data_IF_418921014460
#
_entry.id   IF_418921014460
#
_cell.length_a   1.000
_cell.length_b   1.000
_cell.length_c   1.000
_cell.angle_alpha   90.00
_cell.angle_beta   90.00
_cell.angle_gamma   90.00
#
_symmetry.space_group_name_H-M   'P 1'
#
loop_
_entity.id
_entity.type
_entity.pdbx_description
1 polymer ?
#
# COMPACT_ATOMS: atom_id res chain seq x y z
N UNK A 1 -21.03 -23.55 -31.13
CA UNK A 1 -21.31 -21.98 -30.91
C UNK A 1 -21.22 -22.06 -29.31
N UNK A 2 -20.46 -21.28 -28.30
CA UNK A 2 -19.03 -20.47 -28.70
C UNK A 2 -18.54 -19.92 -27.52
N UNK A 3 -17.24 -20.42 -27.64
CA UNK A 3 -15.93 -19.82 -26.72
C UNK A 3 -15.90 -19.56 -25.05
N UNK A 4 -14.68 -19.56 -24.75
CA UNK A 4 -14.15 -19.64 -23.31
C UNK A 4 -14.07 -18.92 -22.49
N UNK A 5 -14.50 -18.62 -21.32
CA UNK A 5 -14.79 -17.42 -20.08
C UNK A 5 -13.03 -17.07 -19.91
N UNK A 6 -12.59 -15.98 -20.49
CA UNK A 6 -11.15 -15.86 -19.94
C UNK A 6 -10.64 -15.58 -19.03
N UNK A 7 -10.05 -16.41 -18.28
CA UNK A 7 -9.05 -16.15 -16.88
C UNK A 7 -8.52 -15.22 -16.93
N UNK A 8 -8.02 -14.01 -16.29
CA UNK A 8 -7.25 -13.06 -15.95
C UNK A 8 -6.14 -13.99 -15.13
N UNK A 9 -4.94 -14.06 -15.22
CA UNK A 9 -4.20 -14.56 -14.58
C UNK A 9 -3.14 -13.72 -13.33
N UNK A 10 -4.00 -14.45 -12.13
CA UNK A 10 -3.35 -13.19 -10.96
C UNK A 10 -1.99 -13.36 -10.88
N UNK A 11 -1.27 -12.28 -11.40
CA UNK A 11 0.66 -12.44 -11.07
C UNK A 11 0.27 -11.54 -9.90
N UNK A 12 0.70 -12.08 -8.92
CA UNK A 12 1.11 -11.13 -7.59
C UNK A 12 2.67 -10.52 -8.25
N UNK A 13 2.00 -8.76 -7.98
CA UNK A 13 3.44 -8.00 -8.03
C UNK A 13 4.03 -7.83 -6.83
N UNK A 14 4.95 -9.11 -6.52
CA UNK A 14 5.23 -9.22 -5.53
C UNK A 14 6.89 -9.79 -6.14
N UNK A 15 7.49 -9.70 -6.69
CA UNK A 15 8.66 -10.77 -7.63
C UNK A 15 9.63 -9.38 -8.24
N UNK A 16 10.22 -8.75 -7.60
CA UNK A 16 11.43 -7.99 -7.76
C UNK A 16 11.86 -7.43 -6.68
N UNK A 17 12.37 -7.77 -5.18
CA UNK A 17 13.05 -6.45 -4.71
C UNK A 17 14.23 -7.71 -4.50
N UNK A 18 15.10 -7.50 -5.21
CA UNK A 18 16.46 -8.29 -5.21
C UNK A 18 17.37 -7.19 -4.36
N UNK A 19 17.24 -7.47 -2.80
CA UNK A 19 18.00 -7.29 -2.10
C UNK A 19 19.33 -7.66 -2.32
N UNK A 20 20.36 -7.34 -3.00
CA UNK A 20 21.74 -7.26 -2.53
C UNK A 20 22.32 -7.53 -1.09
N UNK A 21 22.14 -8.40 -0.13
CA UNK A 21 22.75 -8.14 1.07
C UNK A 21 24.11 -8.77 0.82
N UNK A 22 25.09 -7.81 0.71
CA UNK A 22 26.78 -7.88 0.97
C UNK A 22 26.87 -9.05 2.76
N UNK A 23 27.75 -9.72 2.58
CA UNK A 23 28.36 -10.28 3.58
C UNK A 23 29.48 -9.10 4.39
N UNK A 24 28.91 -8.91 5.27
CA UNK A 24 29.93 -8.74 7.01
C UNK A 24 29.04 -8.59 7.99
N UNK A 25 30.04 -8.87 9.26
CA UNK A 25 29.53 -9.00 10.62
C UNK A 25 28.24 -7.32 11.44
N UNK A 26 27.05 -7.91 10.89
CA UNK A 26 26.14 -6.55 11.27
C UNK A 26 25.32 -7.17 12.54
N UNK A 27 25.72 -6.41 13.57
CA UNK A 27 24.35 -6.46 14.84
C UNK A 27 22.88 -7.04 14.26
N UNK A 28 22.81 -8.40 14.46
CA UNK A 28 21.47 -8.81 13.96
C UNK A 28 20.64 -7.97 14.79
N UNK A 29 20.61 -7.53 16.01
CA UNK A 29 19.18 -6.40 16.42
C UNK A 29 18.70 -4.95 16.03
N UNK A 30 19.87 -5.11 15.26
CA UNK A 30 19.65 -3.90 14.03
C UNK A 30 18.16 -4.50 12.94
N UNK A 31 18.50 -5.36 12.62
CA UNK A 31 18.61 -5.62 11.34
C UNK A 31 16.62 -6.09 11.48
N UNK A 32 16.19 -5.97 12.53
CA UNK A 32 14.90 -6.21 12.59
C UNK A 32 14.17 -5.23 13.28
N UNK A 33 14.28 -3.80 12.77
CA UNK A 33 13.63 -2.79 12.40
C UNK A 33 12.46 -3.26 11.50
N UNK A 34 11.38 -4.28 12.22
CA UNK A 34 9.98 -4.83 11.79
C UNK A 34 9.12 -3.33 12.06
N UNK A 35 9.06 -2.68 11.02
CA UNK A 35 8.14 -1.29 11.27
C UNK A 35 6.91 -2.05 11.56
N UNK A 36 6.34 -2.14 12.83
CA UNK A 36 4.82 -2.53 12.87
C UNK A 36 3.45 -1.94 12.24
N UNK A 37 3.51 -1.92 11.22
CA UNK A 37 2.01 -1.39 10.81
C UNK A 37 1.21 -1.69 11.78
N UNK A 38 0.53 -0.43 11.77
CA UNK A 38 -1.13 -0.79 12.83
C UNK A 38 -2.08 -1.12 11.65
N UNK A 39 -2.57 -2.74 10.76
CA UNK A 39 -3.28 -2.54 9.96
C UNK A 39 -5.15 -2.26 10.26
N UNK A 40 -4.92 -2.06 11.40
CA UNK A 40 -6.23 -2.38 12.38
C UNK A 40 -6.62 -0.75 12.37
N UNK A 41 -5.79 0.15 12.50
CA UNK A 41 -6.06 2.01 12.14
C UNK A 41 -6.36 2.25 10.80
N UNK A 42 -4.89 1.48 9.70
CA UNK A 42 -5.28 2.21 8.31
C UNK A 42 -7.18 1.72 7.90
N UNK A 43 -7.21 0.43 8.33
CA UNK A 43 -8.84 0.42 7.91
C UNK A 43 -9.65 1.30 8.12
N UNK A 44 -9.71 1.42 9.51
CA UNK A 44 -10.70 2.55 9.97
C UNK A 44 -10.33 3.76 9.39
N UNK A 45 -9.15 4.22 9.00
CA UNK A 45 -9.16 5.43 8.37
C UNK A 45 -9.80 5.40 6.69
N UNK A 46 -10.00 4.42 6.07
CA UNK A 46 -10.61 4.07 5.01
C UNK A 46 -12.29 4.40 5.03
N UNK A 47 -12.50 3.04 6.47
CA UNK A 47 -13.87 3.06 6.69
C UNK A 47 -14.63 4.48 7.10
N UNK A 48 -13.82 5.47 7.59
CA UNK A 48 -14.22 6.70 8.25
C UNK A 48 -14.33 7.36 6.90
N UNK A 49 -13.28 7.71 6.34
CA UNK A 49 -13.43 8.59 4.81
C UNK A 49 -14.76 8.22 4.22
N UNK A 50 -14.91 6.36 4.00
CA UNK A 50 -16.31 6.05 3.09
C UNK A 50 -17.51 6.24 3.95
N UNK A 51 -17.82 7.10 4.93
CA UNK A 51 -18.87 7.22 5.99
C UNK A 51 -19.66 8.24 5.41
N UNK A 52 -18.28 9.39 4.58
CA UNK A 52 -18.73 10.75 4.25
C UNK A 52 -18.64 10.45 2.79
N UNK A 53 -18.58 9.72 2.03
CA UNK A 53 -18.58 9.37 0.54
C UNK A 53 -18.62 8.20 0.19
N UNK A 54 -19.55 7.74 -1.19
CA UNK A 54 -19.37 6.06 -1.50
C UNK A 54 -18.24 5.84 -2.23
N UNK A 55 -17.24 6.41 -2.54
CA UNK A 55 -15.90 6.38 -2.79
C UNK A 55 -14.87 7.31 -2.49
N UNK A 56 -13.53 6.90 -2.50
CA UNK A 56 -12.21 7.78 -2.16
C UNK A 56 -10.96 6.87 -3.21
N UNK A 57 -9.84 7.75 -3.84
CA UNK A 57 -9.01 7.37 -4.24
C UNK A 57 -7.90 6.85 -2.72
N UNK A 58 -6.88 6.13 -2.96
CA UNK A 58 -5.61 5.78 -2.70
C UNK A 58 -4.76 7.28 -2.26
N UNK A 59 -5.04 8.35 -3.04
CA UNK A 59 -4.14 9.68 -3.50
C UNK A 59 -4.86 10.63 -2.44
N UNK A 60 -5.95 10.40 -2.52
CA UNK A 60 -6.59 11.46 -2.07
C UNK A 60 -7.66 11.06 -0.31
N UNK A 61 -7.07 9.79 -0.33
CA UNK A 61 -7.00 9.86 0.83
C UNK A 61 -5.62 9.47 2.31
N UNK A 62 -4.45 9.74 1.46
CA UNK A 62 -3.24 10.24 1.71
C UNK A 62 -3.37 11.74 1.94
N UNK A 63 -3.56 12.83 0.98
CA UNK A 63 -4.20 14.06 1.09
C UNK A 63 -4.62 14.50 2.31
N UNK A 64 -5.62 13.67 2.85
CA UNK A 64 -6.36 13.49 4.96
C UNK A 64 -5.44 12.90 5.34
N UNK A 65 -4.90 12.31 5.55
CA UNK A 65 -4.54 11.13 6.34
C UNK A 65 -2.85 10.43 5.28
N UNK A 66 -1.58 11.11 5.98
CA UNK A 66 -0.46 11.05 5.43
C UNK A 66 0.14 9.67 5.66
N UNK A 67 0.96 9.45 5.50
CA UNK A 67 1.92 8.38 5.88
C UNK A 67 2.87 8.78 6.84
N UNK A 68 2.85 8.16 8.05
CA UNK A 68 3.77 7.68 8.89
C UNK A 68 5.15 6.81 9.20
N UNK A 69 4.65 5.75 8.44
CA UNK A 69 5.89 5.21 8.51
C UNK A 69 5.76 4.49 6.90
N UNK A 70 5.59 5.75 6.30
CA UNK A 70 5.71 5.59 4.40
C UNK A 70 5.41 4.72 3.80
N UNK A 71 6.58 3.84 2.93
CA UNK A 71 6.42 2.73 2.10
C UNK A 71 5.49 1.87 3.38
N UNK A 72 5.64 1.57 4.61
CA UNK A 72 5.38 0.29 4.53
C UNK A 72 3.61 0.32 4.98
N UNK A 73 3.61 1.92 5.55
CA UNK A 73 1.71 1.86 5.58
C UNK A 73 1.39 1.94 3.82
N UNK A 74 2.12 2.68 2.87
CA UNK A 74 1.81 1.88 1.17
C UNK A 74 1.21 1.01 1.05
N UNK A 75 2.26 0.20 1.21
CA UNK A 75 1.86 -0.95 1.01
C UNK A 75 0.79 -2.26 1.76
N UNK A 76 0.81 -1.68 3.12
CA UNK A 76 -0.27 -2.13 3.82
C UNK A 76 -1.65 -1.52 3.45
N UNK A 77 -2.08 -0.60 3.22
CA UNK A 77 -3.16 0.09 2.29
C UNK A 77 -3.29 -1.01 1.19
N UNK A 78 -2.22 -1.15 0.04
CA UNK A 78 -2.76 -1.87 -0.82
C UNK A 78 -3.31 -3.30 -0.43
N UNK A 79 -2.20 -3.77 0.17
CA UNK A 79 -2.87 -5.08 0.72
C UNK A 79 -4.31 -5.43 1.45
N UNK A 80 -4.57 -4.37 2.14
CA UNK A 80 -6.21 -3.45 2.85
C UNK A 80 -7.13 -4.04 1.30
N UNK A 81 -6.73 -3.31 0.44
CA UNK A 81 -7.54 -3.08 -0.74
C UNK A 81 -7.99 -4.61 -1.55
N UNK A 82 -6.83 -5.53 -1.51
CA UNK A 82 -7.07 -6.98 -1.69
C UNK A 82 -7.06 -7.96 -1.16
N UNK A 83 -7.25 -7.71 0.37
CA UNK A 83 -7.29 -8.75 1.08
C UNK A 83 -8.69 -9.42 1.53
N UNK A 84 -8.58 -10.56 2.14
CA UNK A 84 -10.29 -10.87 2.78
C UNK A 84 -10.25 -11.04 4.10
N UNK A 85 -10.69 -10.49 5.11
CA UNK A 85 -10.57 -11.10 6.70
C UNK A 85 -11.16 -9.49 7.10
N UNK A 86 -11.24 -9.65 8.57
CA UNK A 86 -12.23 -8.83 9.19
C UNK A 86 -11.83 -7.18 9.24
N UNK A 87 -10.42 -6.83 9.37
CA UNK A 87 -10.20 -5.47 8.50
C UNK A 87 -10.62 -4.76 7.26
N UNK A 88 -11.03 -5.70 6.43
CA UNK A 88 -11.64 -5.28 5.24
C UNK A 88 -12.84 -5.37 4.95
N UNK A 89 -13.23 -5.74 6.05
CA UNK A 89 -14.79 -5.63 6.22
C UNK A 89 -15.90 -4.34 5.81
N UNK A 90 -17.20 -4.20 5.07
CA UNK A 90 -17.34 -2.80 5.16
C UNK A 90 -16.40 -1.90 3.92
N UNK A 91 -15.70 -2.51 3.10
CA UNK A 91 -15.18 -1.91 2.15
C UNK A 91 -14.56 -2.97 0.77
N UNK A 92 -14.38 -2.31 0.05
CA UNK A 92 -13.26 -3.13 -1.19
C UNK A 92 -12.59 -1.84 -2.13
N UNK A 93 -12.11 -2.24 -2.97
CA UNK A 93 -11.16 -1.74 -3.81
C UNK A 93 -10.98 -2.31 -5.23
N UNK A 94 -11.19 -1.03 -5.64
CA UNK A 94 -10.90 -1.05 -7.42
C UNK A 94 -9.37 -0.76 -7.95
N UNK A 95 -8.87 -1.14 -8.76
CA UNK A 95 -7.79 -0.45 -9.42
C UNK A 95 -7.83 -0.75 -10.96
N UNK A 96 -7.35 1.28 -11.19
CA UNK A 96 -7.62 1.35 -12.14
C UNK A 96 -6.29 1.85 -12.98
N UNK A 97 -5.73 0.39 -13.68
CA UNK A 97 -4.39 0.50 -14.43
C UNK A 97 -4.23 1.63 -15.70
N UNK A 98 -5.25 1.60 -16.34
CA UNK A 98 -5.50 3.02 -17.22
C UNK A 98 -5.08 4.64 -16.74
N UNK A 99 -4.92 4.73 -15.38
CA UNK A 99 -4.43 5.90 -14.78
C UNK A 99 -3.31 5.74 -13.63
N UNK A 100 -2.25 6.10 -14.03
CA UNK A 100 -0.85 5.83 -12.97
C UNK A 100 -1.27 7.59 -12.18
N UNK A 101 -0.95 7.43 -10.46
CA UNK A 101 -0.80 8.23 -9.66
C UNK A 101 0.65 8.02 -8.78
N UNK A 102 0.79 9.06 -8.58
CA UNK A 102 2.08 9.48 -8.06
C UNK A 102 1.93 9.19 -6.35
N UNK A 103 2.29 9.00 -5.63
CA UNK A 103 2.08 8.89 -4.02
C UNK A 103 4.02 9.48 -3.58
N UNK A 104 3.34 10.77 -2.97
CA UNK A 104 4.98 10.82 -1.96
C UNK A 104 4.77 11.05 -0.70
N UNK A 105 5.73 10.61 -0.17
CA UNK A 105 6.23 10.63 1.38
C UNK A 105 7.43 11.16 1.93
N UNK A 106 7.50 11.64 3.47
CA UNK A 106 8.66 11.50 3.78
C UNK A 106 9.36 10.80 4.39
N UNK A 107 10.64 9.88 4.22
CA UNK A 107 11.39 9.35 4.75
C UNK A 107 12.62 9.40 5.62
N UNK A 108 13.51 8.66 6.23
CA UNK A 108 14.72 8.83 6.78
C UNK A 108 15.81 8.62 5.69
N UNK A 109 16.46 9.02 5.34
CA UNK A 109 17.48 8.65 4.88
C UNK A 109 19.06 7.92 5.44
N UNK A 110 19.64 7.21 4.88
CA UNK A 110 20.54 6.34 6.07
C UNK A 110 21.33 7.41 6.94
N UNK A 111 21.60 8.29 6.38
CA UNK A 111 22.26 9.49 7.10
C UNK A 111 21.72 10.92 8.38
N UNK A 112 20.16 10.08 8.22
CA UNK A 112 19.62 10.49 9.06
C UNK A 112 18.52 11.59 8.59
N UNK A 113 19.00 12.53 6.67
CA UNK A 113 18.05 13.28 6.71
C UNK A 113 17.10 12.93 6.62
N UNK A 114 15.74 14.03 6.17
CA UNK A 114 14.94 14.08 5.86
C UNK A 114 14.73 13.75 4.16
N UNK A 115 14.33 12.48 3.59
CA UNK A 115 14.04 12.57 2.35
C UNK A 115 12.53 12.22 1.58
N UNK A 116 12.08 13.00 0.50
CA UNK A 116 10.88 12.79 0.32
C UNK A 116 11.18 11.89 -1.12
N UNK A 117 10.23 10.65 -0.62
CA UNK A 117 10.29 9.46 -1.43
C UNK A 117 9.10 9.45 -2.31
N UNK A 118 9.03 8.86 -3.89
CA UNK A 118 7.58 8.63 -4.22
C UNK A 118 7.79 7.60 -5.24
N UNK A 119 6.21 7.13 -5.27
CA UNK A 119 5.93 5.90 -5.88
C UNK A 119 5.22 5.71 -6.85
N UNK A 120 5.13 5.60 -7.91
CA UNK A 120 3.91 5.72 -9.12
C UNK A 120 3.30 4.22 -8.97
N UNK A 121 2.11 4.14 -8.92
CA UNK A 121 0.95 3.24 -8.76
C UNK A 121 -0.73 3.69 -9.59
N UNK A 122 -0.79 2.10 -10.22
CA UNK A 122 -2.26 2.32 -10.69
C UNK A 122 -2.80 3.30 -9.66
N UNK A 123 -4.30 3.84 -10.21
CA UNK A 123 -4.87 4.27 -8.97
C UNK A 123 -5.61 3.11 -8.13
N UNK A 124 -5.82 3.06 -6.80
CA UNK A 124 -6.47 2.52 -6.22
C UNK A 124 -7.61 3.00 -5.44
N UNK A 125 -9.23 2.70 -5.70
CA UNK A 125 -10.36 3.12 -5.47
C UNK A 125 -11.00 2.78 -4.33
N UNK A 126 -11.20 2.70 -3.17
CA UNK A 126 -11.78 2.27 -2.48
C UNK A 126 -13.67 2.65 -2.13
N UNK A 127 -14.11 1.40 -1.89
CA UNK A 127 -15.63 1.71 -2.25
C UNK A 127 -16.16 0.83 -1.08
N UNK A 128 -17.72 0.72 -0.69
CA UNK A 128 -18.22 0.44 0.30
C UNK A 128 -18.23 -0.84 -0.18
#
# INVERSE_FOLDING_TARGET
MERPLCTPAFKPLLADLAVLAGADDIDTQALFEQVVVDRARLAGVIRLALRTRAQITLRELLAHAPLQHGLAELVAYLQLGHGRGELTEGFSALVDEAVQETIQWQASAADGAAVTRAAKLPRVIYTR
#
